data_IF_939393790319
#
_entry.id   IF_939393790319
#
_cell.length_a   1.000
_cell.length_b   1.000
_cell.length_c   1.000
_cell.angle_alpha   90.00
_cell.angle_beta   90.00
_cell.angle_gamma   90.00
#
_symmetry.space_group_name_H-M   'P 1'
#
loop_
_entity.id
_entity.type
_entity.pdbx_description
1 polymer ?
#
# COMPACT_ATOMS: atom_id res chain seq x y z
N UNK A 1 -20.60 99.80 17.67
CA UNK A 1 -19.14 99.01 17.83
C UNK A 1 -19.40 97.59 17.77
N UNK A 2 -18.60 97.23 16.72
CA UNK A 2 -18.11 96.14 16.25
C UNK A 2 -17.61 95.38 17.45
N UNK A 3 -18.61 93.99 17.19
CA UNK A 3 -17.26 92.68 17.21
C UNK A 3 -18.16 91.61 16.84
N UNK A 4 -17.67 91.00 15.34
CA UNK A 4 -17.80 89.96 14.95
C UNK A 4 -16.79 89.04 14.91
N UNK A 5 -17.51 87.30 14.70
CA UNK A 5 -16.51 86.09 14.08
C UNK A 5 -15.43 85.72 14.97
N UNK A 6 -15.12 84.66 15.56
CA UNK A 6 -13.96 83.64 15.84
C UNK A 6 -14.92 82.56 15.19
N UNK A 7 -15.19 82.25 14.19
CA UNK A 7 -15.60 80.69 13.50
C UNK A 7 -14.54 80.54 12.52
N UNK A 8 -13.28 80.30 12.84
CA UNK A 8 -12.28 80.18 11.24
C UNK A 8 -10.91 79.47 12.48
N UNK A 9 -11.03 78.29 12.46
CA UNK A 9 -9.67 77.39 12.67
C UNK A 9 -9.89 76.01 12.57
N UNK A 10 -10.50 75.17 11.68
CA UNK A 10 -10.46 73.88 11.35
C UNK A 10 -10.88 73.40 9.71
N UNK A 11 -10.30 74.23 8.88
CA UNK A 11 -10.16 73.39 7.51
C UNK A 11 -8.74 73.56 6.99
N UNK A 12 -8.36 72.85 7.70
CA UNK A 12 -6.41 72.52 7.56
C UNK A 12 -6.89 71.33 6.56
N UNK A 13 -6.73 71.65 5.52
CA UNK A 13 -6.16 70.83 4.29
C UNK A 13 -6.25 68.96 3.90
N UNK A 14 -7.53 69.16 3.45
CA UNK A 14 -7.76 68.05 2.75
C UNK A 14 -7.42 68.53 1.00
N UNK A 15 -6.07 68.90 0.71
CA UNK A 15 -5.80 68.64 -0.52
C UNK A 15 -6.11 67.86 -1.79
N UNK A 16 -7.12 67.81 -2.33
CA UNK A 16 -7.81 66.70 -3.27
C UNK A 16 -6.78 66.33 -4.58
N UNK A 17 -5.20 66.54 -4.19
CA UNK A 17 -4.71 65.89 -4.90
C UNK A 17 -3.61 64.36 -5.25
N UNK A 18 -4.43 63.55 -4.59
CA UNK A 18 -3.75 62.16 -4.26
C UNK A 18 -4.84 61.16 -5.31
N UNK A 19 -5.50 61.83 -6.31
CA UNK A 19 -5.81 60.19 -6.88
C UNK A 19 -5.00 59.46 -7.87
N UNK A 20 -4.05 60.04 -8.68
CA UNK A 20 -3.43 59.47 -9.36
C UNK A 20 -2.18 58.24 -8.94
N UNK A 21 -1.91 58.60 -7.62
CA UNK A 21 -0.99 57.20 -7.25
C UNK A 21 -1.92 56.59 -6.07
N UNK A 22 -3.17 56.88 -5.81
CA UNK A 22 -4.09 55.64 -4.71
C UNK A 22 -4.81 54.88 -5.59
N UNK A 23 -4.73 55.02 -6.98
CA UNK A 23 -4.92 54.16 -7.66
C UNK A 23 -4.33 52.92 -7.90
N UNK A 24 -3.54 52.90 -8.58
CA UNK A 24 -2.20 52.17 -8.81
C UNK A 24 -1.79 51.06 -7.85
N UNK A 25 -1.97 51.92 -6.37
CA UNK A 25 -1.64 51.56 -5.36
C UNK A 25 -3.01 50.30 -4.50
N UNK A 26 -3.91 50.94 -4.89
CA UNK A 26 -5.07 49.22 -4.33
C UNK A 26 -5.29 48.37 -5.89
N UNK A 27 -4.98 48.83 -7.01
CA UNK A 27 -5.05 48.08 -7.93
C UNK A 27 -3.84 46.45 -7.31
N UNK A 28 -2.76 47.21 -6.95
CA UNK A 28 -1.84 46.21 -6.72
C UNK A 28 -2.25 45.67 -5.30
N UNK A 29 -2.22 46.06 -4.34
CA UNK A 29 -3.27 45.68 -3.15
C UNK A 29 -3.72 44.56 -3.28
N UNK A 30 -5.25 45.00 -4.41
CA UNK A 30 -5.94 44.04 -4.16
C UNK A 30 -5.18 42.54 -5.67
N UNK A 31 -4.51 42.69 -6.19
CA UNK A 31 -3.47 41.55 -7.17
C UNK A 31 -2.75 40.49 -5.88
N UNK A 32 -2.36 41.54 -5.00
CA UNK A 32 -1.24 40.94 -4.20
C UNK A 32 -2.20 40.09 -3.20
N UNK A 33 -3.39 40.67 -2.54
CA UNK A 33 -4.49 39.98 -2.25
C UNK A 33 -5.19 38.38 -3.10
N UNK A 34 -5.40 38.74 -4.14
CA UNK A 34 -6.00 37.63 -4.91
C UNK A 34 -4.44 36.58 -5.18
N UNK A 35 -3.54 36.92 -5.00
CA UNK A 35 -2.66 35.73 -5.56
C UNK A 35 -2.31 35.36 -4.20
N UNK A 36 -2.28 36.12 -2.89
CA UNK A 36 -2.25 35.13 -1.60
C UNK A 36 -2.92 34.02 -1.48
N UNK A 37 -4.58 34.36 -1.66
CA UNK A 37 -5.79 33.79 -1.36
C UNK A 37 -5.61 32.54 -2.29
N UNK A 38 -5.08 32.71 -3.62
CA UNK A 38 -4.77 31.57 -4.22
C UNK A 38 -3.51 30.29 -4.41
N UNK A 39 -2.79 31.23 -3.84
CA UNK A 39 -1.55 30.37 -3.37
C UNK A 39 -1.69 29.66 -1.75
N UNK A 40 -2.45 30.02 -1.09
CA UNK A 40 -2.98 29.16 0.28
C UNK A 40 -3.77 27.98 -0.25
N UNK A 41 -4.81 28.64 -1.61
CA UNK A 41 -5.80 27.60 -2.06
C UNK A 41 -5.40 26.30 -2.61
N UNK A 42 -4.00 27.13 -3.65
CA UNK A 42 -3.47 25.86 -3.83
C UNK A 42 -2.70 24.99 -3.26
N UNK A 43 -1.92 25.84 -2.02
CA UNK A 43 -1.26 25.02 -0.78
C UNK A 43 -1.91 23.65 -0.08
N UNK A 44 -3.10 24.59 0.18
CA UNK A 44 -4.47 23.18 1.14
C UNK A 44 -4.52 22.28 0.02
N UNK A 45 -5.11 22.56 -1.30
CA UNK A 45 -5.38 21.44 -2.14
C UNK A 45 -4.08 20.92 -2.64
N UNK A 46 -2.86 20.67 -2.49
CA UNK A 46 -1.72 20.40 -2.89
C UNK A 46 -1.33 18.73 -1.70
N UNK A 47 -1.53 19.69 -0.30
CA UNK A 47 -1.58 19.56 1.01
C UNK A 47 -2.36 18.36 1.05
N UNK A 48 -3.74 18.02 0.53
CA UNK A 48 -4.82 17.11 0.71
C UNK A 48 -4.36 16.13 -0.25
N UNK A 49 -4.06 16.26 -1.79
CA UNK A 49 -3.66 15.55 -2.78
C UNK A 49 -2.21 14.40 -2.33
N UNK A 50 -1.34 15.18 -1.46
CA UNK A 50 -0.02 14.73 -0.81
C UNK A 50 -0.55 13.63 0.17
N UNK A 51 -1.38 13.99 1.18
CA UNK A 51 -1.92 13.01 2.31
C UNK A 51 -2.60 11.65 1.48
N UNK A 52 -3.35 12.08 0.35
CA UNK A 52 -3.94 11.26 0.13
C UNK A 52 -2.76 9.94 -0.80
N UNK A 53 -2.03 10.77 -1.71
CA UNK A 53 -0.74 9.90 -2.25
C UNK A 53 -0.61 8.95 -1.01
N UNK A 54 0.25 9.70 0.08
CA UNK A 54 0.59 8.92 1.63
C UNK A 54 0.15 7.64 1.80
N UNK A 55 -1.28 7.90 1.74
CA UNK A 55 -2.10 6.90 2.15
C UNK A 55 -1.83 6.29 1.58
N UNK A 56 -2.41 6.27 0.20
CA UNK A 56 -2.35 5.27 -0.52
C UNK A 56 -0.79 4.24 -0.80
N UNK A 57 0.47 4.73 -1.02
CA UNK A 57 1.21 4.31 -0.87
C UNK A 57 1.63 3.33 0.52
N UNK A 58 1.00 3.92 1.34
CA UNK A 58 1.66 3.37 2.51
C UNK A 58 0.89 2.08 2.60
N UNK A 59 -0.63 2.07 2.41
CA UNK A 59 -1.60 0.97 2.51
C UNK A 59 -1.29 -0.08 1.42
N UNK A 60 -0.56 0.18 0.26
CA UNK A 60 0.13 -0.73 -0.93
C UNK A 60 1.10 -1.30 -0.69
N UNK A 61 2.04 -0.57 -0.06
CA UNK A 61 3.28 -1.52 0.65
C UNK A 61 3.03 -1.91 2.07
N UNK A 62 1.77 -1.85 2.87
CA UNK A 62 1.75 -2.78 3.98
C UNK A 62 1.50 -4.17 3.42
N UNK A 63 0.27 -4.15 2.03
CA UNK A 63 0.03 -5.05 1.86
C UNK A 63 0.92 -5.92 0.69
N UNK A 64 1.33 -5.31 0.02
CA UNK A 64 2.84 -6.21 -0.41
C UNK A 64 3.92 -6.86 0.79
N UNK A 65 3.63 -6.09 1.69
CA UNK A 65 5.26 -6.96 2.67
C UNK A 65 4.24 -8.03 3.14
N UNK A 66 2.99 -7.59 3.56
CA UNK A 66 2.08 -8.64 3.62
C UNK A 66 2.22 -10.15 3.28
N UNK A 67 1.82 -9.68 1.55
CA UNK A 67 2.36 -10.55 0.66
C UNK A 67 3.27 -11.71 0.38
N UNK A 68 4.15 -10.98 0.68
CA UNK A 68 5.83 -11.01 0.77
C UNK A 68 6.33 -12.40 1.56
N UNK A 69 5.86 -11.69 3.09
CA UNK A 69 6.05 -12.35 4.04
C UNK A 69 5.40 -13.75 4.17
N UNK A 70 3.98 -14.13 3.62
CA UNK A 70 2.96 -14.90 3.65
C UNK A 70 3.81 -15.75 2.63
N UNK A 71 4.25 -15.16 1.31
CA UNK A 71 5.11 -15.81 0.59
C UNK A 71 6.35 -16.89 0.73
N UNK A 72 7.31 -15.92 1.36
CA UNK A 72 8.15 -16.51 1.78
C UNK A 72 8.48 -17.40 3.05
N UNK A 73 6.98 -17.41 3.76
CA UNK A 73 6.82 -18.61 5.00
C UNK A 73 6.28 -19.85 4.46
N UNK A 74 5.42 -19.72 2.77
CA UNK A 74 5.10 -20.56 2.29
C UNK A 74 6.41 -21.82 2.03
N UNK A 75 7.21 -20.71 1.60
CA UNK A 75 8.98 -21.21 0.48
C UNK A 75 9.14 -22.10 1.90
N UNK A 76 9.74 -21.23 3.12
CA UNK A 76 10.19 -21.84 4.10
C UNK A 76 9.61 -23.28 4.75
N UNK A 77 7.86 -23.17 4.52
CA UNK A 77 7.49 -24.35 4.74
C UNK A 77 7.79 -25.50 3.45
N UNK A 78 7.60 -25.39 2.85
CA UNK A 78 7.85 -26.01 1.55
C UNK A 78 9.38 -26.92 1.39
N UNK A 79 10.40 -25.84 2.28
CA UNK A 79 11.50 -26.41 2.11
C UNK A 79 11.60 -27.71 3.53
N UNK A 80 10.98 -27.12 4.40
CA UNK A 80 11.09 -28.25 5.53
C UNK A 80 10.19 -29.03 5.12
N UNK A 81 9.43 -29.33 4.79
CA UNK A 81 8.33 -30.64 4.17
C UNK A 81 9.80 -31.62 2.85
N UNK A 82 10.27 -30.68 1.87
CA UNK A 82 11.12 -31.09 1.38
C UNK A 82 12.38 -31.96 2.04
N UNK A 83 12.75 -31.76 3.13
CA UNK A 83 13.55 -32.06 4.03
C UNK A 83 13.02 -33.29 4.77
N UNK A 84 11.88 -33.39 5.40
CA UNK A 84 10.92 -34.03 6.16
C UNK A 84 10.82 -35.36 5.43
N UNK A 85 10.53 -34.86 4.01
CA UNK A 85 10.37 -36.00 2.99
C UNK A 85 11.46 -37.09 2.63
N UNK A 86 13.13 -36.54 2.39
CA UNK A 86 13.81 -36.61 2.25
C UNK A 86 14.63 -37.53 2.99
N UNK A 87 14.42 -37.33 4.65
CA UNK A 87 14.68 -37.98 5.45
C UNK A 87 14.09 -39.04 5.84
N UNK A 88 12.64 -39.22 5.88
CA UNK A 88 11.31 -40.54 6.03
C UNK A 88 12.30 -41.71 4.91
N UNK A 89 12.23 -41.08 3.67
CA UNK A 89 12.70 -41.57 2.09
C UNK A 89 13.78 -42.86 3.10
N UNK A 90 15.01 -41.91 3.82
CA UNK A 90 16.26 -42.12 3.53
C UNK A 90 15.73 -43.55 5.05
N UNK A 91 14.82 -43.06 5.81
CA UNK A 91 15.21 -44.24 7.29
C UNK A 91 14.38 -45.08 6.94
N UNK A 92 13.18 -44.83 5.80
CA UNK A 92 12.59 -45.98 5.47
C UNK A 92 13.46 -47.41 4.98
N UNK A 93 14.55 -47.65 4.91
CA UNK A 93 15.39 -48.10 3.73
C UNK A 93 15.84 -49.63 4.92
N UNK A 94 16.28 -49.43 6.29
CA UNK A 94 15.97 -50.69 7.43
C UNK A 94 15.50 -50.57 8.66
N UNK A 95 14.65 -49.47 8.82
CA UNK A 95 13.67 -49.23 10.38
C UNK A 95 12.29 -49.40 10.05
N UNK A 96 12.13 -50.82 10.44
CA UNK A 96 9.95 -51.02 10.59
C UNK A 96 8.90 -50.43 10.62
N UNK A 97 8.63 -49.23 10.01
CA UNK A 97 7.53 -48.50 10.00
C UNK A 97 7.32 -47.28 10.80
N UNK A 98 7.83 -47.75 12.37
CA UNK A 98 7.68 -46.53 12.73
C UNK A 98 7.79 -45.50 12.42
N UNK A 99 9.12 -44.90 12.21
CA UNK A 99 9.57 -43.47 11.77
C UNK A 99 8.68 -43.09 10.66
N UNK A 100 8.04 -43.96 9.54
CA UNK A 100 6.87 -43.17 8.77
C UNK A 100 5.96 -42.90 9.44
N UNK A 101 5.45 -43.19 10.72
CA UNK A 101 4.21 -42.38 11.34
C UNK A 101 4.23 -41.40 11.95
N UNK A 102 5.82 -41.30 12.14
CA UNK A 102 5.98 -39.67 13.14
C UNK A 102 6.14 -39.06 12.18
N UNK A 103 7.19 -39.01 10.88
CA UNK A 103 6.86 -38.31 9.88
C UNK A 103 5.65 -37.82 9.13
N UNK A 104 4.71 -38.45 8.96
CA UNK A 104 3.79 -38.37 8.74
C UNK A 104 2.80 -37.67 9.18
N UNK A 105 2.80 -37.24 10.97
CA UNK A 105 2.25 -36.60 11.79
C UNK A 105 3.25 -35.10 11.46
N UNK A 106 4.40 -35.44 11.55
CA UNK A 106 5.11 -34.05 10.61
C UNK A 106 4.68 -33.08 9.55
N UNK A 107 4.81 -33.89 8.49
CA UNK A 107 4.21 -33.67 7.12
C UNK A 107 2.60 -33.33 7.27
N UNK A 108 2.21 -33.51 8.13
CA UNK A 108 0.11 -32.98 8.01
C UNK A 108 0.22 -31.86 8.89
N UNK A 109 1.12 -31.66 10.03
CA UNK A 109 1.07 -30.18 10.71
C UNK A 109 2.07 -29.29 9.71
N UNK A 110 2.66 -29.95 8.86
CA UNK A 110 3.22 -28.66 7.78
C UNK A 110 2.35 -28.20 6.75
N UNK A 111 1.68 -28.91 6.42
CA UNK A 111 0.30 -28.83 5.45
C UNK A 111 -0.86 -27.92 6.17
N UNK A 112 -1.06 -28.50 7.43
CA UNK A 112 -2.20 -27.48 7.91
C UNK A 112 -2.23 -26.20 8.09
N UNK A 113 -0.56 -26.12 8.28
CA UNK A 113 0.07 -24.60 8.50
C UNK A 113 -0.02 -23.74 7.03
N UNK A 114 0.45 -24.48 5.98
CA UNK A 114 0.52 -23.98 4.75
C UNK A 114 -0.82 -23.50 4.16
N UNK A 115 -1.81 -24.27 4.35
CA UNK A 115 -3.23 -24.38 4.20
C UNK A 115 -3.93 -23.29 4.95
N UNK A 116 -3.61 -23.19 6.17
CA UNK A 116 -3.84 -22.01 7.21
C UNK A 116 -3.35 -20.74 6.71
N UNK A 117 -1.92 -20.62 5.96
CA UNK A 117 -1.80 -19.14 5.09
C UNK A 117 -2.51 -18.90 3.89
N UNK A 118 -2.84 -19.62 3.02
CA UNK A 118 -3.97 -19.74 1.86
C UNK A 118 -4.54 -19.21 2.34
N UNK A 119 -5.70 -20.23 3.11
CA UNK A 119 -6.88 -19.47 3.55
C UNK A 119 -6.84 -17.84 4.48
N UNK A 120 -6.13 -17.67 5.28
CA UNK A 120 -5.78 -16.32 5.95
C UNK A 120 -5.78 -15.44 4.60
N UNK A 121 -4.96 -15.58 3.46
CA UNK A 121 -5.00 -14.47 2.67
C UNK A 121 -6.12 -14.67 1.75
N UNK A 122 -7.06 -15.61 1.45
CA UNK A 122 -8.27 -15.57 0.79
C UNK A 122 -9.82 -14.43 1.63
N UNK A 123 -9.11 -14.73 2.97
CA UNK A 123 -9.99 -14.05 3.93
C UNK A 123 -9.70 -13.15 3.95
N UNK A 124 -8.38 -12.38 3.94
CA UNK A 124 -7.76 -11.26 3.58
C UNK A 124 -8.30 -11.01 1.81
N UNK A 125 -8.29 -11.12 1.10
CA UNK A 125 -8.69 -10.59 -0.09
C UNK A 125 -10.64 -10.40 -0.27
N UNK A 126 -10.95 -11.55 0.40
CA UNK A 126 -12.82 -11.19 0.95
C UNK A 126 -13.15 -10.05 1.63
N UNK A 127 -11.77 -9.70 2.47
CA UNK A 127 -12.07 -8.13 3.76
C UNK A 127 -11.43 -7.02 2.81
N UNK A 128 -10.34 -7.05 1.29
CA UNK A 128 -10.00 -6.09 0.93
C UNK A 128 -11.36 -5.79 0.21
N UNK A 129 -12.17 -6.79 -0.53
CA UNK A 129 -13.14 -6.49 -1.30
C UNK A 129 -14.57 -5.74 -0.40
N UNK A 130 -14.61 -6.40 0.72
CA UNK A 130 -15.62 -5.72 1.89
C UNK A 130 -15.51 -4.11 2.09
N UNK A 131 -14.00 -3.90 2.25
CA UNK A 131 -13.55 -2.35 2.62
C UNK A 131 -13.32 -1.92 1.73
N UNK A 132 -13.63 -2.08 0.83
CA UNK A 132 -13.60 -1.86 -0.15
C UNK A 132 -11.71 -0.92 -0.54
N UNK A 133 -11.34 -1.98 -0.58
CA UNK A 133 -9.63 -1.46 -0.30
C UNK A 133 -8.68 -1.01 0.90
N UNK A 134 -8.53 -0.06 0.71
CA UNK A 134 -7.78 0.86 2.20
C UNK A 134 -9.08 1.67 3.21
N UNK A 135 -9.88 0.99 2.67
CA UNK A 135 -10.79 1.80 4.22
C UNK A 135 -11.67 3.27 3.29
N UNK A 136 -10.99 3.57 1.93
CA UNK A 136 -11.76 4.74 1.27
C UNK A 136 -12.82 4.42 1.45
N UNK A 137 -14.45 5.29 1.05
CA UNK A 137 -15.62 5.09 0.64
C UNK A 137 -15.83 5.36 -0.66
N UNK A 138 -14.81 5.96 -1.11
CA UNK A 138 -14.63 6.25 -2.38
C UNK A 138 -13.57 5.78 -3.42
N UNK A 139 -12.61 4.97 -2.26
CA UNK A 139 -11.50 4.11 -3.57
C UNK A 139 -11.69 3.03 -4.58
N UNK A 140 -11.41 3.06 -5.34
CA UNK A 140 -11.64 2.13 -6.25
C UNK A 140 -10.81 1.10 -6.29
N UNK A 141 -10.33 -0.03 -6.12
CA UNK A 141 -9.90 -1.43 -5.60
C UNK A 141 -9.80 -2.67 -6.94
N UNK A 142 -8.44 -2.54 -7.14
CA UNK A 142 -8.46 -4.21 -7.87
C UNK A 142 -8.44 -5.56 -6.70
N UNK A 143 -9.52 -6.57 -7.18
CA UNK A 143 -8.92 -7.59 -6.37
C UNK A 143 -7.39 -8.06 -5.82
N UNK A 144 -7.14 -8.20 -4.62
CA UNK A 144 -5.85 -8.74 -4.24
C UNK A 144 -5.23 -9.90 -5.02
N UNK A 145 -4.38 -9.94 -5.74
CA UNK A 145 -3.77 -11.18 -6.69
C UNK A 145 -4.02 -12.62 -5.53
N UNK A 146 -5.05 -13.41 -6.10
CA UNK A 146 -4.88 -14.64 -5.96
C UNK A 146 -3.50 -15.32 -5.74
N UNK A 147 -3.27 -15.93 -5.00
CA UNK A 147 -2.01 -17.27 -4.61
C UNK A 147 -2.97 -18.17 -5.61
N UNK A 148 -1.41 -18.69 -5.89
CA UNK A 148 -1.70 -20.14 -7.21
C UNK A 148 -0.90 -20.67 -6.93
N UNK A 149 -0.68 -21.36 -5.15
CA UNK A 149 -0.76 -22.33 -4.98
C UNK A 149 -0.92 -23.20 -5.00
N UNK A 150 -0.84 -24.48 -5.49
CA UNK A 150 -1.80 -25.75 -5.43
C UNK A 150 -0.88 -27.06 -4.96
N UNK A 151 -1.52 -27.80 -4.85
CA UNK A 151 -0.86 -28.82 -3.72
C UNK A 151 -1.44 -30.37 -5.00
N UNK A 152 0.12 -30.67 -5.44
CA UNK A 152 -0.33 -32.27 -6.10
C UNK A 152 -0.87 -33.45 -4.90
N UNK A 153 -1.34 -35.11 -5.71
CA UNK A 153 -2.27 -35.61 -4.43
C UNK A 153 -1.07 -36.31 -3.33
N UNK A 154 -1.63 -36.26 -2.27
CA UNK A 154 -0.80 -36.60 -1.53
C UNK A 154 -0.38 -38.58 -1.64
N UNK A 155 1.08 -38.94 -1.54
CA UNK A 155 1.88 -40.26 -1.23
C UNK A 155 2.13 -41.27 -0.42
N UNK A 156 2.61 -42.20 -0.83
CA UNK A 156 2.24 -43.32 0.37
C UNK A 156 3.14 -42.82 1.97
N UNK A 157 3.94 -41.84 1.13
CA UNK A 157 4.78 -41.03 2.59
C UNK A 157 4.33 -39.78 3.02
N UNK A 158 3.20 -39.50 2.58
CA UNK A 158 2.02 -38.27 3.40
C UNK A 158 1.90 -37.34 2.11
N UNK A 159 1.77 -35.99 2.69
CA UNK A 159 1.37 -34.93 1.93
C UNK A 159 2.57 -34.50 1.12
N UNK A 160 2.76 -33.48 0.10
CA UNK A 160 3.55 -33.28 -0.47
C UNK A 160 3.37 -31.33 -0.16
N UNK A 161 4.53 -30.93 -0.87
CA UNK A 161 5.07 -29.49 -0.38
C UNK A 161 3.77 -28.86 -1.54
N UNK A 162 3.61 -27.70 -1.30
CA UNK A 162 3.01 -26.79 -2.06
C UNK A 162 3.88 -26.47 -3.62
N UNK A 163 3.48 -26.40 -4.64
CA UNK A 163 3.61 -25.96 -5.85
C UNK A 163 3.14 -24.43 -6.36
N UNK A 164 3.99 -23.32 -6.79
CA UNK A 164 3.61 -22.37 -7.00
C UNK A 164 3.26 -22.20 -8.96
N UNK A 165 1.74 -22.39 -9.06
CA UNK A 165 1.67 -22.28 -10.79
C UNK A 165 1.48 -20.96 -11.18
N UNK A 166 1.77 -19.63 -10.09
CA UNK A 166 1.73 -18.28 -11.02
C UNK A 166 2.83 -17.62 -11.79
N UNK A 167 3.07 -16.34 -12.07
CA UNK A 167 4.10 -16.12 -12.75
C UNK A 167 4.87 -15.54 -11.99
N UNK A 168 6.18 -14.98 -12.34
CA UNK A 168 7.15 -14.71 -11.48
C UNK A 168 6.30 -13.01 -10.62
N UNK A 169 5.74 -12.65 -10.77
CA UNK A 169 4.83 -11.20 -10.56
C UNK A 169 3.75 -11.47 -10.09
N UNK A 170 3.91 -10.93 -8.87
CA UNK A 170 2.21 -10.16 -8.38
C UNK A 170 2.24 -8.81 -8.62
N UNK A 171 1.09 -8.60 -8.56
CA UNK A 171 0.84 -7.04 -8.79
C UNK A 171 0.29 -6.47 -7.49
N UNK A 172 0.10 -5.60 -6.30
CA UNK A 172 -0.94 -4.90 -5.66
C UNK A 172 -0.96 -3.33 -6.60
N UNK A 173 -2.42 -3.69 -6.48
CA UNK A 173 -2.66 -2.29 -7.65
C UNK A 173 -3.74 -1.86 -6.54
N UNK A 174 -4.19 -0.18 -6.42
CA UNK A 174 -5.05 0.48 -5.74
C UNK A 174 -5.01 1.39 -6.20
N UNK A 175 -6.30 2.31 -6.24
CA UNK A 175 -6.39 3.29 -7.38
C UNK A 175 -7.44 4.08 -6.25
N UNK A 176 -7.65 6.24 -6.54
CA UNK A 176 -8.42 6.65 -6.18
C UNK A 176 -8.43 8.01 -6.71
N UNK A 177 -9.72 8.29 -7.37
CA UNK A 177 -9.75 9.50 -8.75
C UNK A 177 -8.60 9.52 -10.00
N UNK A 178 -8.08 10.29 -9.63
CA UNK A 178 -6.75 10.44 -10.84
C UNK A 178 -5.37 9.52 -10.59
N UNK A 179 -5.38 9.46 -9.26
CA UNK A 179 -3.92 8.51 -8.48
C UNK A 179 -3.98 7.42 -8.44
N UNK A 180 -2.91 6.41 -8.97
CA UNK A 180 -2.78 4.84 -8.55
C UNK A 180 -1.89 4.61 -8.19
N UNK A 181 -1.70 3.68 -7.18
CA UNK A 181 -0.46 3.08 -6.33
C UNK A 181 -0.33 1.58 -7.10
N UNK A 182 1.00 1.30 -7.34
CA UNK A 182 1.10 -0.09 -7.62
C UNK A 182 2.63 -1.20 -7.11
N UNK A 183 2.53 -1.80 -6.21
CA UNK A 183 3.58 -2.65 -5.78
C UNK A 183 3.62 -3.83 -6.95
N UNK A 184 5.04 -4.12 -6.99
CA UNK A 184 4.70 -5.49 -7.87
C UNK A 184 5.58 -6.24 -6.90
N UNK A 185 5.70 -7.67 -6.63
CA UNK A 185 6.11 -8.43 -5.91
C UNK A 185 6.28 -9.35 -6.89
N UNK A 186 7.99 -9.64 -6.77
CA UNK A 186 8.39 -10.80 -7.69
C UNK A 186 9.36 -11.55 -6.82
N UNK A 187 9.02 -13.06 -7.65
CA UNK A 187 10.28 -13.76 -7.20
C UNK A 187 11.23 -14.16 -7.49
N UNK A 188 12.25 -13.73 -6.90
CA UNK A 188 13.93 -13.64 -6.97
C UNK A 188 14.72 -14.83 -6.48
N UNK A 189 15.08 -15.67 -7.52
CA UNK A 189 16.18 -16.52 -6.93
C UNK A 189 17.51 -16.20 -6.61
N UNK A 190 17.73 -16.46 -5.44
CA UNK A 190 18.83 -15.94 -4.98
C UNK A 190 19.45 -17.45 -4.05
N UNK A 191 20.28 -17.78 -5.07
CA UNK A 191 20.84 -19.49 -4.32
C UNK A 191 19.83 -20.41 -4.89
N UNK A 192 19.88 -21.39 -3.55
CA UNK A 192 18.87 -22.64 -3.49
C UNK A 192 17.26 -22.77 -3.18
N UNK A 193 17.08 -21.36 -2.65
CA UNK A 193 16.16 -20.18 -2.37
C UNK A 193 15.23 -19.18 -3.30
N UNK A 194 14.07 -19.66 -3.20
CA UNK A 194 13.42 -18.52 -4.25
C UNK A 194 12.83 -17.67 -3.06
N UNK A 195 13.19 -16.61 -3.01
CA UNK A 195 12.90 -15.43 -2.09
C UNK A 195 11.65 -13.86 -3.01
N UNK A 196 10.43 -14.04 -2.33
CA UNK A 196 10.00 -12.69 -2.88
C UNK A 196 10.58 -11.66 -2.23
N UNK A 197 10.09 -10.59 -3.15
CA UNK A 197 10.76 -9.00 -3.17
C UNK A 197 9.89 -8.02 -3.60
N UNK A 198 9.12 -7.11 -3.12
CA UNK A 198 8.45 -5.95 -3.27
C UNK A 198 9.48 -4.90 -4.20
N UNK A 199 9.00 -4.32 -5.44
CA UNK A 199 9.31 -3.26 -6.14
C UNK A 199 8.78 -2.26 -6.40
N UNK A 200 8.51 -1.12 -5.54
CA UNK A 200 7.83 -0.29 -5.84
C UNK A 200 7.56 0.61 -7.73
N UNK A 201 6.36 0.44 -8.32
CA UNK A 201 6.60 0.91 -9.19
C UNK A 201 5.80 2.53 -9.47
N UNK A 202 6.66 3.21 -10.12
CA UNK A 202 5.46 4.77 -9.82
C UNK A 202 4.66 4.65 -11.33
N UNK A 203 2.98 4.87 -11.18
CA UNK A 203 2.32 4.93 -12.02
C UNK A 203 2.34 6.59 -12.83
N UNK A 204 2.65 6.44 -14.23
CA UNK A 204 2.62 7.39 -14.74
C UNK A 204 1.33 7.60 -15.49
#
# INVERSE_FOLDING_TARGET
MRNTHRKTFLTLFWKEECGSVTIPFLVLSVILATSAISAIGYAVMWKSKMNLQLRLDSCAERTALELIKLQNLIEAANARMKIERATAAALAVPSGGSSLKVAQATLLAEKMIQDGFRNGWKIREASWILKRGCSGLNDSFLPLPKMKWWRPPDDPIGPLPLEWSGGKDLTVRIWHSNRAVQVLVNSSRKGLHEKWVGKYVPFF
#
